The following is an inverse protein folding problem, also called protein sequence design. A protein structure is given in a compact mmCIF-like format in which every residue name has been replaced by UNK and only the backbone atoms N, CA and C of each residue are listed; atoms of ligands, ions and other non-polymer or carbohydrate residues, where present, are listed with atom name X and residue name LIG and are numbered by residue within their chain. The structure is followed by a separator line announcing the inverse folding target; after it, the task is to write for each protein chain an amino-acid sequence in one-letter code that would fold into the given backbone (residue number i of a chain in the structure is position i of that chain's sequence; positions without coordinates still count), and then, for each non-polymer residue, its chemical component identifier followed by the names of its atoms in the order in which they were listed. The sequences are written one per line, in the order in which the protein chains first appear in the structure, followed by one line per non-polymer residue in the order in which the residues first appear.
data_IF_517039861237
#
_entry.id   IF_517039861237
#
_cell.length_a   1.000
_cell.length_b   1.000
_cell.length_c   1.000
_cell.angle_alpha   90.00
_cell.angle_beta   90.00
_cell.angle_gamma   90.00
#
_symmetry.space_group_name_H-M   'P 1'
#
loop_
_entity.id
_entity.type
_entity.pdbx_description
1 polymer ?
#
# COMPACT_ATOMS: atom_id res chain seq x y z
N UNK A 1 -1.41 -12.66 11.85
CA UNK A 1 -1.92 -11.01 11.75
C UNK A 1 -0.12 -10.47 11.87
N UNK A 2 -0.85 -9.46 10.68
CA UNK A 2 0.07 -8.26 10.20
C UNK A 2 -0.10 -6.64 10.98
N UNK A 3 0.80 -6.47 12.33
CA UNK A 3 0.45 -4.77 13.19
C UNK A 3 1.58 -4.12 12.34
N UNK A 4 1.53 -3.01 12.66
CA UNK A 4 1.83 -1.19 12.20
C UNK A 4 3.76 -1.98 11.93
N UNK A 5 4.59 -2.08 12.91
CA UNK A 5 6.04 -2.34 13.29
C UNK A 5 6.00 -3.95 12.28
N UNK A 6 5.42 -4.26 12.22
CA UNK A 6 5.72 -5.34 11.16
C UNK A 6 6.00 -5.21 9.89
N UNK A 7 5.06 -3.93 9.17
CA UNK A 7 5.19 -3.24 8.25
C UNK A 7 6.61 -2.48 7.79
N UNK A 8 7.47 -1.67 8.56
CA UNK A 8 8.78 -1.03 8.82
C UNK A 8 10.01 -2.03 8.61
N UNK A 9 9.57 -3.29 9.04
CA UNK A 9 10.97 -4.27 8.67
C UNK A 9 11.66 -4.01 7.49
N UNK A 10 13.06 -4.23 7.11
CA UNK A 10 14.01 -3.95 6.04
C UNK A 10 12.86 -4.80 5.05
N UNK A 11 12.60 -6.19 5.26
CA UNK A 11 12.27 -7.09 3.72
C UNK A 11 10.98 -6.47 3.40
N UNK A 12 10.17 -5.31 4.20
CA UNK A 12 8.95 -5.10 3.48
C UNK A 12 9.43 -3.66 3.51
N UNK A 13 10.20 -2.81 3.59
CA UNK A 13 10.29 -1.52 3.59
C UNK A 13 9.61 -0.74 1.74
N UNK A 14 10.33 -1.72 1.39
CA UNK A 14 9.88 -1.26 -0.45
C UNK A 14 8.14 -1.10 -0.42
N UNK A 15 7.18 -1.56 0.49
CA UNK A 15 6.01 -0.81 0.70
C UNK A 15 5.85 0.40 0.55
N UNK A 16 6.87 1.34 1.17
CA UNK A 16 6.49 2.74 1.21
C UNK A 16 7.63 3.41 0.08
N UNK A 17 7.56 2.41 -1.25
CA UNK A 17 8.27 3.35 -2.15
C UNK A 17 7.84 3.89 -2.79
N UNK A 18 7.56 4.67 -3.81
CA UNK A 18 6.38 5.38 -4.66
C UNK A 18 5.66 4.70 -5.19
N UNK A 19 6.12 3.63 -5.83
CA UNK A 19 5.05 2.85 -6.59
C UNK A 19 4.70 1.28 -5.58
N UNK A 20 4.96 1.47 -4.45
CA UNK A 20 4.57 0.06 -3.20
C UNK A 20 3.15 -0.52 -3.14
N UNK A 21 2.09 0.58 -3.92
CA UNK A 21 1.07 0.02 -3.52
C UNK A 21 0.08 0.96 -4.81
N UNK A 22 0.35 0.85 -5.51
CA UNK A 22 -0.44 0.85 -6.70
C UNK A 22 -1.55 0.44 -7.03
N UNK A 23 -1.33 -1.32 -7.12
CA UNK A 23 -2.29 -2.04 -7.01
C UNK A 23 -2.21 -3.41 -6.39
N UNK A 24 -3.44 -3.91 -5.28
CA UNK A 24 -3.22 -4.87 -4.48
C UNK A 24 -1.95 -5.40 -4.09
N UNK A 25 -1.81 -6.23 -5.05
CA UNK A 25 -0.99 -7.21 -5.45
C UNK A 25 0.66 -6.70 -5.23
N UNK A 26 0.69 -5.01 -5.42
CA UNK A 26 1.89 -4.55 -5.17
C UNK A 26 2.44 -4.58 -3.31
N UNK A 27 0.92 -4.20 -3.07
CA UNK A 27 1.05 -4.51 -0.93
C UNK A 27 1.06 -5.85 -0.79
N UNK A 28 1.22 -7.13 -1.43
CA UNK A 28 1.14 -8.39 -1.10
C UNK A 28 2.45 -9.04 -1.98
N UNK A 29 2.92 -8.22 -2.90
CA UNK A 29 4.62 -8.44 -3.13
C UNK A 29 5.56 -7.89 -2.32
N UNK A 30 5.15 -6.66 -1.97
CA UNK A 30 6.24 -6.22 -0.26
C UNK A 30 6.00 -6.73 0.62
N UNK A 31 4.67 -7.74 1.25
CA UNK A 31 4.57 -8.78 2.21
C UNK A 31 5.05 -10.19 2.07
N UNK A 32 5.54 -9.88 0.96
CA UNK A 32 5.99 -11.42 0.80
C UNK A 32 5.56 -12.54 -0.40
N UNK A 33 4.27 -12.28 -0.26
CA UNK A 33 3.45 -13.40 -1.15
C UNK A 33 4.16 -13.80 -2.75
N UNK A 34 4.82 -12.87 -3.14
CA UNK A 34 5.00 -13.08 -4.54
C UNK A 34 6.29 -13.95 -4.85
N UNK A 35 7.60 -13.86 -3.71
CA UNK A 35 8.56 -14.60 -3.56
C UNK A 35 8.48 -16.45 -3.67
N UNK A 36 7.60 -16.88 -3.08
CA UNK A 36 7.57 -18.19 -3.33
C UNK A 36 6.26 -18.85 -3.89
N UNK A 37 6.39 -19.07 -5.30
CA UNK A 37 5.32 -19.37 -6.05
C UNK A 37 4.50 -20.58 -5.20
N UNK A 38 4.53 -20.71 -4.14
CA UNK A 38 3.31 -21.39 -3.14
C UNK A 38 2.93 -20.67 -1.94
N UNK A 39 3.73 -18.94 -1.99
CA UNK A 39 2.34 -18.39 -1.48
C UNK A 39 1.83 -17.48 -2.02
N UNK A 40 0.67 -18.18 -2.49
CA UNK A 40 -0.41 -17.59 -3.77
C UNK A 40 -1.19 -16.49 -2.53
N UNK A 41 -0.99 -15.13 -3.66
CA UNK A 41 -2.29 -14.23 -3.74
C UNK A 41 -3.43 -14.89 -3.37
N UNK A 42 -3.99 -15.79 -3.83
CA UNK A 42 -5.42 -16.65 -3.47
C UNK A 42 -5.84 -17.09 -2.26
N UNK A 43 -4.99 -16.63 -1.05
CA UNK A 43 -5.25 -17.35 0.62
C UNK A 43 -5.86 -16.45 1.02
N UNK A 44 -6.99 -17.09 2.28
CA UNK A 44 -7.27 -16.40 3.15
C UNK A 44 -6.29 -15.65 4.00
N UNK A 45 -5.43 -15.91 4.21
CA UNK A 45 -3.49 -15.62 4.78
C UNK A 45 -4.02 -14.15 3.96
N UNK A 46 -2.85 -14.44 2.38
CA UNK A 46 -2.84 -13.19 1.41
C UNK A 46 -3.50 -12.21 1.95
N UNK A 47 -5.23 -12.26 1.83
CA UNK A 47 -5.87 -11.42 1.79
C UNK A 47 -6.19 -10.40 3.44
N UNK A 48 -6.19 -11.50 4.50
CA UNK A 48 -6.19 -10.74 5.44
C UNK A 48 -4.80 -9.51 5.97
N UNK A 49 -3.96 -10.47 5.55
CA UNK A 49 -2.25 -9.60 5.87
C UNK A 49 -2.82 -8.06 4.89
N UNK A 50 -2.99 -8.34 3.62
CA UNK A 50 -3.24 -7.20 2.60
C UNK A 50 -4.25 -6.16 3.01
N UNK A 51 -5.24 -6.54 3.88
CA UNK A 51 -6.78 -5.48 4.11
C UNK A 51 -5.62 -5.06 5.13
N UNK A 52 -5.14 -5.59 6.72
CA UNK A 52 -4.75 -5.63 7.43
C UNK A 52 -3.48 -4.31 6.98
N UNK A 53 -2.86 -4.78 6.06
CA UNK A 53 -1.53 -3.58 5.71
C UNK A 53 -2.85 -2.57 5.33
N UNK A 54 -2.95 -2.30 4.29
CA UNK A 54 -4.16 -1.17 3.66
C UNK A 54 -5.01 -0.11 4.53
N UNK A 55 -5.50 -1.16 5.60
CA UNK A 55 -5.78 -0.15 7.26
C UNK A 55 -4.78 0.06 7.48
N UNK A 56 -3.47 -0.36 7.83
CA UNK A 56 -2.61 0.42 8.77
C UNK A 56 -2.36 1.96 7.86
N UNK A 57 -1.84 1.87 6.45
CA UNK A 57 -1.94 2.25 5.23
C UNK A 57 -2.45 4.06 5.50
N UNK A 58 -3.99 3.36 5.83
CA UNK A 58 -4.70 4.32 5.90
C UNK A 58 -4.97 5.09 7.22
N UNK A 59 -4.72 4.40 8.33
CA UNK A 59 -4.54 4.87 9.69
C UNK A 59 -2.94 5.85 9.82
N UNK A 60 -2.43 5.56 8.81
CA UNK A 60 -1.26 6.67 8.61
C UNK A 60 -1.49 7.94 8.24
N UNK A 61 -2.14 8.07 7.11
CA UNK A 61 -3.09 8.85 5.91
C UNK A 61 -1.93 8.61 4.83
N UNK A 62 -1.72 7.90 4.78
CA UNK A 62 -0.42 7.87 3.49
C UNK A 62 -0.98 7.96 2.51
N UNK A 63 -2.02 6.89 2.17
CA UNK A 63 -2.74 6.45 1.29
C UNK A 63 -3.92 7.11 0.58
N UNK A 64 -4.26 7.36 -0.41
CA UNK A 64 -5.40 7.32 -1.09
C UNK A 64 -6.17 6.52 -2.49
N UNK A 65 -7.14 6.50 -2.61
CA UNK A 65 -7.95 6.07 -3.77
C UNK A 65 -7.76 7.42 -4.96
N UNK A 66 -6.99 6.56 -6.23
CA UNK A 66 -6.90 7.03 -7.60
C UNK A 66 -7.66 6.61 -8.72
N UNK A 67 -8.38 5.31 -8.49
CA UNK A 67 -8.70 4.63 -9.25
C UNK A 67 -10.00 3.71 -8.52
N UNK A 68 -11.00 3.38 -9.20
CA UNK A 68 -11.92 2.58 -8.91
C UNK A 68 -12.06 1.42 -9.47
N UNK A 69 -11.51 1.08 -10.38
CA UNK A 69 -11.05 -0.29 -11.54
C UNK A 69 -12.48 0.13 -12.78
N UNK A 70 -12.49 -0.50 -14.18
CA UNK A 70 -12.93 -0.85 -14.51
C UNK A 70 -14.88 -1.34 -14.58
N UNK A 71 -15.36 -0.82 -13.36
CA UNK A 71 -16.75 -1.51 -13.39
C UNK A 71 -16.80 -0.54 -12.20
N UNK A 72 -16.48 0.36 -11.96
CA UNK A 72 -17.65 1.43 -11.36
C UNK A 72 -17.58 2.66 -11.27
N UNK A 73 -18.90 3.13 -12.23
CA UNK A 73 -19.12 4.71 -13.06
C UNK A 73 -19.53 5.12 -12.27
N UNK A 74 -20.58 4.97 -10.80
CA UNK A 74 -21.03 5.55 -9.73
C UNK A 74 -20.64 5.80 -8.49
N UNK A 75 -19.17 5.21 -8.35
CA UNK A 75 -19.01 5.45 -6.97
C UNK A 75 -17.40 7.10 -7.30
N UNK A 76 -16.89 6.91 -8.19
CA UNK A 76 -15.94 7.94 -8.14
C UNK A 76 -16.20 9.28 -7.97
N UNK A 77 -17.29 9.75 -7.02
CA UNK A 77 -17.98 10.89 -7.03
C UNK A 77 -17.51 11.13 -5.74
N UNK A 78 -17.23 10.12 -4.66
CA UNK A 78 -17.34 9.98 -3.04
C UNK A 78 -15.95 10.36 -2.71
N UNK A 79 -15.91 10.73 -1.78
CA UNK A 79 -14.76 10.50 -1.06
C UNK A 79 -15.17 9.36 -0.17
N UNK A 80 -14.18 8.88 -0.05
CA UNK A 80 -14.65 6.81 0.95
C UNK A 80 -13.90 7.41 2.32
N UNK A 81 -14.57 7.21 3.38
CA UNK A 81 -13.88 7.09 4.54
C UNK A 81 -12.65 5.98 4.84
N UNK A 82 -11.87 6.23 5.50
CA UNK A 82 -11.25 4.73 5.33
C UNK A 82 -11.76 3.50 5.95
N UNK A 83 -12.70 3.74 6.43
CA UNK A 83 -13.78 2.62 7.07
C UNK A 83 -14.48 2.10 5.77
N UNK A 84 -14.87 3.01 5.05
CA UNK A 84 -16.01 2.66 3.33
C UNK A 84 -14.94 1.99 2.88
N UNK A 85 -13.42 2.38 2.68
CA UNK A 85 -12.36 1.92 1.51
C UNK A 85 -11.96 0.35 2.18
N UNK A 86 -12.09 0.21 3.49
CA UNK A 86 -11.78 -1.32 4.29
C UNK A 86 -12.67 -2.25 4.15
N UNK A 87 -13.93 -1.42 4.20
CA UNK A 87 -15.23 -2.09 3.67
C UNK A 87 -15.60 -2.92 2.38
N UNK A 88 -15.55 -2.34 1.33
CA UNK A 88 -15.54 -1.96 0.21
C UNK A 88 -14.64 -3.39 -0.17
N UNK A 89 -13.17 -2.91 0.17
CA UNK A 89 -12.35 -3.83 -0.56
C UNK A 89 -12.38 -5.67 0.21
N UNK A 90 -12.96 -5.42 1.44
CA UNK A 90 -13.89 -6.69 1.97
C UNK A 90 -14.48 -7.36 1.36
N UNK A 91 -15.60 -6.65 0.61
CA UNK A 91 -16.70 -7.68 -0.22
C UNK A 91 -16.67 -7.54 -1.58
N UNK A 92 -15.19 -6.80 -2.11
CA UNK A 92 -14.68 -7.52 -3.51
C UNK A 92 -13.52 -8.27 -3.97
N UNK A 93 -13.22 -8.29 -2.73
CA UNK A 93 -11.85 -8.84 -2.54
C UNK A 93 -12.10 -10.28 -2.35
N UNK A 94 -12.15 -11.53 -2.97
CA UNK A 94 -12.41 -12.62 -2.49
C UNK A 94 -11.29 -13.35 -2.58
N UNK A 95 -11.41 -14.61 -1.86
CA UNK A 95 -10.25 -15.63 -1.67
C UNK A 95 -10.39 -16.27 -2.84
N UNK A 96 -9.11 -16.23 -3.84
CA UNK A 96 -8.86 -16.96 -4.59
C UNK A 96 -8.60 -16.18 -6.21
N UNK A 97 -8.46 -14.26 -5.66
CA UNK A 97 -8.51 -13.39 -6.48
C UNK A 97 -6.91 -13.87 -7.08
N UNK A 98 -6.59 -13.28 -8.02
CA UNK A 98 -5.14 -13.33 -9.02
C UNK A 98 -5.11 -11.86 -9.40
N UNK A 99 -3.73 -11.68 -10.51
CA UNK A 99 -3.38 -10.73 -10.54
C UNK A 99 -4.11 -9.63 -11.13
N UNK A 100 -4.75 -10.43 -12.58
CA UNK A 100 -5.86 -10.10 -12.91
C UNK A 100 -7.28 -9.48 -12.57
N UNK A 101 -7.48 -9.90 -11.66
CA UNK A 101 -8.61 -9.44 -10.56
C UNK A 101 -8.44 -8.24 -9.98
N UNK A 102 -6.89 -7.67 -9.68
CA UNK A 102 -6.57 -6.58 -8.58
C UNK A 102 -7.26 -5.45 -9.79
N UNK A 103 -6.80 -5.79 -11.32
CA UNK A 103 -7.17 -4.42 -12.07
C UNK A 103 -8.42 -4.29 -12.14
N UNK A 104 -9.81 -4.79 -11.52
CA UNK A 104 -11.00 -4.38 -11.32
C UNK A 104 -11.11 -4.07 -10.00
N UNK A 105 -10.01 -3.99 -8.76
CA UNK A 105 -10.21 -3.33 -7.82
C UNK A 105 -9.66 -1.90 -7.53
N UNK A 106 -10.38 -1.47 -6.39
CA UNK A 106 -9.73 0.11 -6.33
C UNK A 106 -7.61 0.07 -6.50
N UNK A 107 -7.40 1.01 -7.01
CA UNK A 107 -6.32 1.21 -7.10
C UNK A 107 -5.63 2.81 -6.05
N UNK A 108 -4.74 2.34 -5.53
CA UNK A 108 -4.21 3.22 -4.48
C UNK A 108 -2.90 4.05 -4.52
N UNK A 109 -2.75 4.81 -4.45
CA UNK A 109 -1.55 5.93 -4.42
C UNK A 109 -1.01 6.72 -3.09
N UNK A 110 0.00 6.68 -3.19
CA UNK A 110 0.51 7.80 -1.84
C UNK A 110 -0.02 9.38 -2.12
N UNK A 111 -0.24 9.92 -0.92
CA UNK A 111 -1.36 11.10 -0.83
C UNK A 111 -0.01 12.33 -1.23
N UNK A 112 -0.25 13.34 -1.99
CA UNK A 112 0.71 14.32 -2.47
C UNK A 112 1.87 14.75 -1.46
N UNK A 113 1.27 14.55 0.14
CA UNK A 113 2.13 15.55 0.97
C UNK A 113 3.02 14.48 1.36
N UNK A 114 3.12 12.82 1.33
CA UNK A 114 3.97 12.08 1.47
C UNK A 114 4.81 12.18 0.43
N UNK A 115 4.77 12.39 -0.79
CA UNK A 115 5.65 12.08 -1.91
C UNK A 115 6.52 13.28 -2.30
N UNK A 116 5.43 14.66 -1.92
CA UNK A 116 6.56 15.97 -1.95
C UNK A 116 7.65 16.00 -0.78
N UNK A 117 7.24 15.27 0.28
CA UNK A 117 8.57 15.02 1.73
C UNK A 117 9.64 14.44 0.77
N UNK A 118 9.03 12.55 0.55
CA UNK A 118 10.31 12.35 -0.19
C UNK A 118 10.78 13.06 -1.15
N UNK A 119 10.47 13.88 -1.84
CA UNK A 119 11.14 14.50 -3.06
C UNK A 119 12.15 15.88 -2.32
N UNK A 120 11.45 16.55 -1.31
CA UNK A 120 12.35 17.46 -0.73
C UNK A 120 13.39 16.69 0.62
N UNK A 121 13.44 15.40 0.50
CA UNK A 121 14.91 14.85 1.28
C UNK A 121 15.77 13.81 0.27
N UNK A 122 14.65 14.92 -1.38
CA UNK A 122 16.26 14.19 -2.09
C UNK A 122 16.00 12.96 -3.23
N UNK A 123 14.37 12.32 -2.90
CA UNK A 123 14.08 11.41 -3.68
C UNK A 123 14.10 11.78 -5.00
N UNK A 124 14.51 11.08 -5.82
CA UNK A 124 14.49 11.30 -7.67
C UNK A 124 13.88 9.97 -8.60
N UNK A 125 13.66 10.02 -9.54
CA UNK A 125 13.90 8.81 -10.26
C UNK A 125 14.27 7.69 -10.91
N UNK A 126 16.01 8.11 -10.36
CA UNK A 126 16.97 7.17 -10.28
C UNK A 126 17.52 6.79 -8.78
N UNK A 127 16.65 6.84 -7.59
CA UNK A 127 16.89 6.84 -6.29
C UNK A 127 16.75 5.33 -6.03
N UNK A 128 17.55 4.86 -5.55
CA UNK A 128 17.91 3.03 -4.45
C UNK A 128 16.79 3.43 -3.34
N UNK A 129 16.07 2.60 -3.78
CA UNK A 129 14.74 2.97 -2.14
C UNK A 129 15.46 2.79 -0.91
N UNK A 130 16.14 2.02 -1.08
CA UNK A 130 16.68 1.02 0.37
C UNK A 130 17.43 1.79 0.90
N UNK A 131 18.44 2.43 0.28
CA UNK A 131 19.71 3.18 0.50
C UNK A 131 19.62 4.14 0.72
N UNK A 132 18.71 4.87 0.22
CA UNK A 132 17.63 6.24 0.28
C UNK A 132 17.12 6.50 1.66
N UNK A 133 16.02 5.24 2.10
CA UNK A 133 15.75 5.52 3.44
C UNK A 133 17.01 5.17 4.72
N UNK A 134 17.88 4.41 4.46
CA UNK A 134 19.16 4.11 5.22
C UNK A 134 19.53 5.94 5.29
N UNK A 135 20.07 6.60 4.55
CA UNK A 135 20.76 7.20 4.41
C UNK A 135 20.45 8.92 4.52
N UNK A 136 18.97 9.30 3.65
CA UNK A 136 18.54 10.34 3.83
C UNK A 136 17.61 10.09 5.11
N UNK A 137 17.02 9.33 5.68
CA UNK A 137 15.62 9.29 6.49
C UNK A 137 16.05 8.62 7.68
N UNK A 138 16.55 7.45 7.77
CA UNK A 138 16.56 6.50 9.16
C UNK A 138 15.58 5.59 9.53
N UNK A 139 14.76 6.35 10.54
CA UNK A 139 13.94 5.66 11.45
C UNK A 139 12.31 6.12 10.28
N UNK A 140 12.03 5.51 9.24
CA UNK A 140 10.55 5.75 8.55
C UNK A 140 9.98 5.70 9.11
N UNK A 141 9.22 4.66 10.66
CA UNK A 141 8.09 5.13 11.10
C UNK A 141 8.35 6.42 11.45
N UNK A 142 9.19 6.74 12.41
CA UNK A 142 9.62 8.29 13.23
C UNK A 142 9.11 9.30 12.33
N UNK A 143 9.97 9.08 11.12
CA UNK A 143 9.99 10.22 10.03
C UNK A 143 8.31 10.63 9.34
N UNK A 144 7.70 9.64 9.01
CA UNK A 144 6.17 9.32 8.86
C UNK A 144 5.42 10.15 9.89
N UNK A 145 5.94 9.87 10.94
CA UNK A 145 4.94 10.62 12.16
C UNK A 145 5.27 11.97 11.71
N UNK A 146 6.30 12.71 11.90
CA UNK A 146 7.16 13.74 12.31
C UNK A 146 6.58 14.66 11.37
N UNK A 147 6.50 14.25 10.00
CA UNK A 147 6.32 14.73 8.62
C UNK A 147 5.09 14.93 8.47
N UNK A 148 3.64 14.11 8.93
CA UNK A 148 2.32 14.06 8.22
C UNK A 148 1.31 15.36 8.91
N UNK A 149 0.85 16.15 8.34
CA UNK A 149 0.22 17.20 8.35
C UNK A 149 -1.31 16.85 9.35
#
# INVERSE_FOLDING_TARGET
MIIKKDLFKEDKIGLFAPDGVEFIYNVLENLGYYKDFSKNFTTEEARSHGLQSIEILCNLELIEIFSWGIHIPKISKRDFSKRELIEYLREVWFVGASTQDFYSMPMIKYKDWYLKALEEKGLTHTTHWKTFVKEQIGDLEQWIEEVRP
#
